data_IF_544467440263
#
_entry.id   IF_544467440263
#
_cell.length_a   1.000
_cell.length_b   1.000
_cell.length_c   1.000
_cell.angle_alpha   90.00
_cell.angle_beta   90.00
_cell.angle_gamma   90.00
#
_symmetry.space_group_name_H-M   'P 1'
#
loop_
_entity.id
_entity.type
_entity.pdbx_description
1 polymer ?
#
# COMPACT_ATOMS: atom_id res chain seq x y z
N UNK A 1 -20.42 49.59 -36.24
CA UNK A 1 -21.17 48.72 -35.65
C UNK A 1 -20.87 47.79 -36.38
N UNK A 2 -20.82 46.36 -36.83
CA UNK A 2 -20.20 45.14 -34.65
C UNK A 2 -18.88 44.60 -35.48
N UNK A 3 -17.80 45.07 -35.27
CA UNK A 3 -16.73 43.76 -35.73
C UNK A 3 -16.37 42.39 -34.63
N UNK A 4 -17.28 41.45 -35.76
CA UNK A 4 -17.29 40.09 -35.07
C UNK A 4 -15.91 39.62 -34.29
N UNK A 5 -15.99 39.30 -33.06
CA UNK A 5 -15.13 38.28 -32.60
C UNK A 5 -15.13 36.81 -32.29
N UNK A 6 -14.81 36.25 -33.31
CA UNK A 6 -14.66 34.25 -33.18
C UNK A 6 -13.83 34.26 -31.89
N UNK A 7 -14.61 33.52 -31.05
CA UNK A 7 -13.26 32.61 -29.99
C UNK A 7 -13.27 31.77 -30.40
N UNK A 8 -12.11 30.83 -30.41
CA UNK A 8 -11.32 29.70 -30.46
C UNK A 8 -10.91 29.09 -29.21
N UNK A 9 -11.95 27.70 -29.03
CA UNK A 9 -11.96 27.16 -27.54
C UNK A 9 -10.53 26.26 -27.97
N UNK A 10 -9.48 26.52 -27.47
CA UNK A 10 -8.64 25.65 -27.36
C UNK A 10 -9.20 23.90 -26.07
N UNK A 11 -9.54 23.51 -26.83
CA UNK A 11 -9.52 21.89 -26.48
C UNK A 11 -8.13 21.44 -25.91
N UNK A 12 -7.80 21.48 -24.70
CA UNK A 12 -6.69 20.41 -23.86
C UNK A 12 -7.07 19.63 -24.19
N UNK A 13 -6.48 18.47 -24.63
CA UNK A 13 -6.63 16.92 -24.64
C UNK A 13 -5.32 16.49 -23.02
N UNK A 14 -6.45 16.34 -22.28
CA UNK A 14 -5.31 16.04 -20.75
C UNK A 14 -4.61 14.41 -21.35
N UNK A 15 -3.01 14.69 -21.21
CA UNK A 15 -2.46 13.70 -21.74
C UNK A 15 -2.95 13.23 -20.62
N UNK A 16 -2.99 11.90 -20.35
CA UNK A 16 -3.73 10.76 -19.20
C UNK A 16 -2.27 9.82 -19.16
N UNK A 17 -1.42 10.34 -18.25
CA UNK A 17 -0.01 9.35 -17.70
C UNK A 17 -0.90 7.85 -17.68
N UNK A 18 -0.21 7.08 -17.95
CA UNK A 18 -0.55 5.82 -17.27
C UNK A 18 -0.04 5.46 -15.65
N UNK A 19 -0.66 5.11 -15.17
CA UNK A 19 0.40 4.60 -13.71
C UNK A 19 0.10 3.66 -13.97
N UNK A 20 2.18 2.95 -13.53
CA UNK A 20 2.02 1.29 -13.37
C UNK A 20 1.44 0.92 -12.37
N UNK A 21 0.43 0.27 -11.72
CA UNK A 21 -0.11 -0.39 -10.91
C UNK A 21 0.73 -1.44 -10.62
N UNK A 22 1.46 -1.73 -9.30
CA UNK A 22 2.19 -2.99 -8.92
C UNK A 22 1.09 -3.79 -8.40
N UNK A 23 1.07 -5.06 -8.86
CA UNK A 23 0.09 -6.16 -8.28
C UNK A 23 0.97 -7.03 -7.53
N UNK A 24 0.99 -7.59 -6.57
CA UNK A 24 1.33 -8.33 -5.76
C UNK A 24 -0.09 -9.70 -5.05
N UNK A 25 0.45 -10.65 -4.74
CA UNK A 25 -1.22 -11.71 -4.39
C UNK A 25 -0.28 -12.15 -2.86
N UNK A 26 -1.51 -11.96 -1.64
CA UNK A 26 -1.01 -11.97 -0.59
C UNK A 26 -1.89 -13.40 0.09
N UNK A 27 -1.38 -14.49 0.32
CA UNK A 27 -2.09 -15.67 0.73
C UNK A 27 -2.30 -15.48 2.68
N UNK A 28 -3.71 -15.61 2.54
CA UNK A 28 -4.46 -15.76 3.49
C UNK A 28 -3.22 -15.83 5.23
N UNK A 29 -3.71 -14.83 6.18
CA UNK A 29 -2.85 -15.56 7.36
C UNK A 29 -3.69 -15.60 8.59
N UNK A 30 -4.64 -16.13 8.29
CA UNK A 30 -5.88 -16.39 9.35
C UNK A 30 -7.34 -16.76 8.36
N UNK A 31 -7.91 -17.66 8.69
CA UNK A 31 -9.08 -18.04 8.60
C UNK A 31 -10.04 -19.02 9.78
N UNK A 32 -10.78 -19.22 9.76
CA UNK A 32 -12.28 -19.70 10.62
C UNK A 32 -13.62 -20.27 10.65
N UNK A 33 -14.43 -20.92 10.68
CA UNK A 33 -15.74 -20.85 10.66
C UNK A 33 -16.60 -20.82 11.81
N UNK A 34 -17.51 -19.61 12.40
CA UNK A 34 -18.29 -19.53 13.29
C UNK A 34 -19.67 -20.01 12.83
N UNK A 35 -19.42 -21.51 13.87
CA UNK A 35 -20.81 -22.25 14.15
C UNK A 35 -21.96 -22.14 15.21
N UNK A 36 -22.83 -21.84 14.60
CA UNK A 36 -23.89 -21.32 15.40
C UNK A 36 -24.02 -22.22 17.07
N UNK A 37 -24.38 -21.70 17.92
CA UNK A 37 -24.63 -22.47 19.14
C UNK A 37 -24.50 -21.53 19.97
N UNK A 38 -25.62 -21.49 20.45
CA UNK A 38 -25.83 -20.73 21.68
C UNK A 38 -25.12 -20.85 22.94
N UNK A 39 -23.66 -22.18 22.81
CA UNK A 39 -23.11 -21.90 24.00
C UNK A 39 -21.90 -21.71 22.98
N UNK A 40 -21.59 -21.39 22.13
CA UNK A 40 -20.44 -21.18 21.27
C UNK A 40 -19.48 -21.64 21.56
N UNK A 41 -19.68 -23.39 21.40
CA UNK A 41 -18.54 -24.28 21.81
C UNK A 41 -18.11 -24.83 20.30
N UNK A 42 -18.10 -24.05 19.09
CA UNK A 42 -18.03 -24.86 17.81
C UNK A 42 -16.98 -23.70 17.20
N UNK A 43 -15.82 -24.45 16.30
CA UNK A 43 -14.71 -23.78 15.90
C UNK A 43 -14.12 -24.50 14.90
N UNK A 44 -13.84 -24.53 14.09
CA UNK A 44 -12.86 -24.73 12.57
C UNK A 44 -11.54 -24.31 12.07
N UNK A 45 -10.35 -23.31 13.26
CA UNK A 45 -9.70 -22.33 13.09
C UNK A 45 -8.46 -23.21 12.39
N UNK A 46 -8.22 -24.68 12.28
CA UNK A 46 -7.05 -25.57 11.49
C UNK A 46 -7.75 -26.68 10.50
N UNK A 47 -8.87 -26.37 10.26
CA UNK A 47 -9.81 -27.29 9.44
C UNK A 47 -9.20 -27.07 7.83
N UNK A 48 -9.64 -27.38 6.91
CA UNK A 48 -9.13 -27.34 5.64
C UNK A 48 -10.39 -26.55 5.00
N UNK A 49 -11.29 -26.47 5.50
CA UNK A 49 -12.94 -25.78 4.69
C UNK A 49 -13.41 -25.12 6.10
N UNK A 50 -13.64 -24.00 5.23
CA UNK A 50 -14.91 -22.76 5.63
C UNK A 50 -16.19 -22.38 4.99
N UNK A 51 -17.01 -22.17 5.95
CA UNK A 51 -18.06 -22.58 5.80
C UNK A 51 -19.45 -21.33 5.77
N UNK A 52 -20.00 -20.63 5.00
CA UNK A 52 -20.77 -19.75 4.96
C UNK A 52 -22.52 -20.31 4.33
N UNK A 53 -23.43 -19.66 5.05
CA UNK A 53 -24.69 -19.79 4.96
C UNK A 53 -25.51 -20.72 6.04
N UNK A 54 -26.84 -21.42 5.53
CA UNK A 54 -27.42 -22.02 6.33
C UNK A 54 -27.78 -23.77 5.94
N UNK A 55 -27.09 -24.65 6.69
CA UNK A 55 -27.58 -26.27 5.52
C UNK A 55 -28.88 -26.56 6.01
N UNK A 56 -29.23 -27.40 5.60
CA UNK A 56 -30.75 -28.17 5.73
C UNK A 56 -31.20 -28.08 7.19
N UNK A 57 -30.05 -27.57 8.05
CA UNK A 57 -30.60 -28.07 9.15
C UNK A 57 -30.62 -26.04 9.91
N UNK A 58 -31.53 -25.57 10.15
CA UNK A 58 -31.92 -24.00 10.89
C UNK A 58 -30.33 -23.47 11.48
N UNK A 59 -29.18 -23.85 11.62
CA UNK A 59 -27.96 -23.18 12.01
C UNK A 59 -27.01 -22.49 11.10
N UNK A 60 -26.68 -21.49 11.56
CA UNK A 60 -25.81 -20.62 10.57
C UNK A 60 -24.73 -20.79 11.13
N UNK A 61 -24.18 -20.76 9.49
CA UNK A 61 -22.49 -20.78 9.57
C UNK A 61 -21.87 -19.69 8.80
N UNK A 62 -20.91 -18.92 9.41
CA UNK A 62 -19.99 -17.59 9.11
C UNK A 62 -18.75 -17.83 8.56
N UNK A 63 -18.07 -17.26 7.55
CA UNK A 63 -16.64 -17.63 7.58
C UNK A 63 -15.88 -16.37 8.03
N UNK A 64 -14.64 -16.56 8.80
CA UNK A 64 -13.54 -15.32 8.87
C UNK A 64 -12.63 -15.11 8.42
N UNK A 65 -11.86 -14.44 7.64
CA UNK A 65 -10.84 -14.33 6.72
C UNK A 65 -9.84 -13.02 7.11
N UNK A 66 -8.95 -13.58 7.14
CA UNK A 66 -7.98 -12.06 7.88
C UNK A 66 -6.05 -12.15 6.51
N UNK A 67 -5.77 -10.69 6.03
CA UNK A 67 -4.77 -10.42 5.70
C UNK A 67 -3.60 -9.83 6.85
N UNK A 68 -3.24 -10.36 7.24
CA UNK A 68 -2.63 -9.50 8.35
C UNK A 68 -0.88 -8.70 8.33
N UNK A 69 -0.12 -9.44 7.01
CA UNK A 69 0.46 -9.38 6.47
C UNK A 69 0.98 -7.68 5.54
N UNK A 70 -0.26 -7.05 4.97
CA UNK A 70 -0.62 -6.55 4.00
C UNK A 70 0.82 -4.89 3.92
N UNK A 71 0.85 -4.85 5.44
CA UNK A 71 2.15 -3.45 5.73
C UNK A 71 3.18 -4.16 5.94
N UNK A 72 3.56 -5.37 5.38
CA UNK A 72 4.86 -5.78 5.46
C UNK A 72 5.21 -6.01 4.08
N UNK A 73 4.60 -6.09 3.39
CA UNK A 73 4.30 -6.62 1.40
C UNK A 73 4.48 -5.02 0.93
N UNK A 74 3.32 -4.41 1.60
CA UNK A 74 3.12 -3.29 0.72
C UNK A 74 3.75 -2.19 1.37
N UNK A 75 4.34 -1.11 0.56
CA UNK A 75 5.12 -0.32 1.35
C UNK A 75 3.84 0.97 1.88
N UNK A 76 4.31 1.63 2.85
CA UNK A 76 3.38 2.59 3.88
C UNK A 76 2.73 3.73 2.70
N UNK A 77 3.52 3.89 1.99
CA UNK A 77 3.32 5.47 1.18
C UNK A 77 2.35 5.26 -0.37
N UNK A 78 1.95 3.75 -0.44
CA UNK A 78 1.43 3.15 -1.29
C UNK A 78 -0.22 3.59 -1.26
N UNK A 79 -1.10 3.83 -2.38
CA UNK A 79 -2.67 4.55 -2.55
C UNK A 79 -3.17 2.49 -3.12
N UNK A 80 -3.62 2.43 -2.54
CA UNK A 80 -4.24 0.79 -2.86
C UNK A 80 -5.42 1.60 -4.21
N UNK A 81 -5.16 0.85 -5.67
CA UNK A 81 -6.07 0.95 -7.09
C UNK A 81 -6.81 -0.54 -7.00
N UNK A 82 -6.68 -1.58 -6.62
CA UNK A 82 -7.77 -2.63 -7.03
C UNK A 82 -7.67 -3.76 -5.81
N UNK A 83 -8.66 -4.47 -5.76
CA UNK A 83 -8.25 -5.30 -4.49
C UNK A 83 -9.40 -6.12 -4.60
N UNK A 84 -8.96 -7.77 -5.03
CA UNK A 84 -9.90 -8.83 -5.44
C UNK A 84 -9.32 -9.93 -4.61
N UNK A 85 -10.51 -10.89 -4.30
CA UNK A 85 -10.10 -11.70 -3.46
C UNK A 85 -10.64 -13.52 -4.15
N UNK A 86 -10.02 -14.05 -4.14
CA UNK A 86 -9.75 -14.91 -4.74
C UNK A 86 -10.35 -16.35 -3.92
N UNK A 87 -11.33 -16.88 -4.13
CA UNK A 87 -11.68 -17.99 -3.28
C UNK A 87 -11.94 -19.23 -4.00
N UNK A 88 -11.54 -20.61 -3.37
CA UNK A 88 -12.11 -21.79 -4.33
C UNK A 88 -13.56 -22.35 -3.33
N UNK A 89 -14.65 -22.26 -4.03
CA UNK A 89 -15.54 -23.53 -3.64
C UNK A 89 -15.36 -25.04 -3.79
N UNK A 90 -15.33 -25.47 -2.73
CA UNK A 90 -15.43 -27.04 -2.86
C UNK A 90 -16.67 -27.90 -2.89
N UNK A 91 -17.53 -27.41 -2.00
CA UNK A 91 -18.82 -28.01 -1.77
C UNK A 91 -19.88 -27.08 -1.80
N UNK A 92 -20.89 -27.58 -2.76
CA UNK A 92 -22.29 -26.88 -2.56
C UNK A 92 -23.28 -27.92 -2.31
N UNK A 93 -24.48 -27.26 -1.63
CA UNK A 93 -25.92 -28.26 -1.64
C UNK A 93 -27.10 -27.51 -1.65
N UNK A 94 -26.79 -26.46 -2.37
CA UNK A 94 -27.47 -25.26 -2.72
C UNK A 94 -27.77 -24.42 -3.84
N UNK A 95 -28.87 -23.69 -3.80
CA UNK A 95 -29.13 -22.57 -5.39
C UNK A 95 -28.41 -21.60 -5.09
N UNK A 96 -27.95 -20.63 -6.45
CA UNK A 96 -27.06 -19.89 -6.27
C UNK A 96 -27.34 -19.19 -5.28
N UNK A 97 -26.47 -18.47 -4.70
CA UNK A 97 -26.63 -17.80 -3.46
C UNK A 97 -25.75 -16.70 -3.46
N UNK A 98 -26.25 -15.18 -3.52
CA UNK A 98 -25.36 -14.17 -3.01
C UNK A 98 -24.76 -14.46 -1.88
N UNK A 99 -22.97 -14.36 -1.68
CA UNK A 99 -22.24 -14.50 -0.51
C UNK A 99 -21.73 -12.69 -0.51
N UNK A 100 -21.47 -12.24 0.66
CA UNK A 100 -21.32 -10.70 0.99
C UNK A 100 -20.35 -10.81 2.08
N UNK A 101 -19.41 -10.12 1.52
CA UNK A 101 -18.17 -9.62 2.35
C UNK A 101 -18.27 -8.54 3.20
N UNK A 102 -18.09 -8.62 4.55
CA UNK A 102 -18.35 -7.54 5.51
C UNK A 102 -17.12 -7.06 6.30
N UNK A 103 -16.51 -6.21 6.79
CA UNK A 103 -15.70 -5.63 7.02
C UNK A 103 -15.30 -6.04 8.58
N UNK A 104 -14.35 -6.83 9.16
CA UNK A 104 -14.48 -7.10 10.85
C UNK A 104 -14.34 -5.35 11.72
N UNK A 105 -14.99 -5.42 12.50
CA UNK A 105 -14.29 -4.70 13.72
C UNK A 105 -14.23 -5.00 15.14
N UNK A 106 -14.28 -6.39 15.21
CA UNK A 106 -13.22 -6.69 16.62
C UNK A 106 -12.30 -7.55 16.01
N UNK A 107 -11.32 -7.69 16.90
CA UNK A 107 -10.18 -8.69 16.27
C UNK A 107 -10.29 -10.19 16.76
N UNK A 108 -10.05 -11.25 16.50
CA UNK A 108 -10.36 -12.85 16.61
C UNK A 108 -9.46 -13.32 16.42
N UNK A 109 -9.28 -14.64 16.97
CA UNK A 109 -8.26 -15.72 16.82
C UNK A 109 -9.03 -17.17 16.18
N UNK A 110 -8.09 -17.48 14.79
CA UNK A 110 -7.98 -18.46 14.24
C UNK A 110 -7.95 -19.76 15.23
N UNK A 111 -6.87 -20.37 15.74
CA UNK A 111 -6.65 -20.76 17.07
C UNK A 111 -6.76 -22.78 16.42
N UNK A 112 -6.60 -23.51 17.27
CA UNK A 112 -5.95 -24.90 16.67
C UNK A 112 -7.19 -25.73 16.43
N UNK A 113 -8.58 -25.54 16.81
CA UNK A 113 -9.03 -26.30 16.78
C UNK A 113 -9.24 -26.88 15.50
N UNK A 114 -9.57 -28.25 14.92
CA UNK A 114 -9.78 -29.37 13.60
C UNK A 114 -10.67 -30.48 13.69
N UNK A 115 -11.51 -29.85 12.94
CA UNK A 115 -12.71 -30.53 12.69
C UNK A 115 -12.17 -31.69 11.84
N UNK A 116 -13.15 -32.94 12.07
CA UNK A 116 -12.91 -34.21 10.95
C UNK A 116 -13.89 -33.60 9.68
N UNK A 117 -13.58 -34.12 8.49
CA UNK A 117 -14.15 -34.72 7.34
C UNK A 117 -15.63 -34.92 7.75
N UNK A 118 -16.37 -34.06 6.94
CA UNK A 118 -16.72 -33.41 6.25
C UNK A 118 -16.91 -31.65 6.27
N UNK A 119 -16.38 -31.34 7.85
CA UNK A 119 -16.31 -30.57 8.53
C UNK A 119 -16.85 -29.72 8.92
N UNK A 120 -18.61 -29.73 8.59
CA UNK A 120 -19.86 -29.06 8.88
C UNK A 120 -20.72 -29.05 10.01
N UNK A 121 -19.73 -29.46 10.80
CA UNK A 121 -20.38 -29.44 12.24
C UNK A 121 -19.66 -28.42 13.33
N UNK A 122 -18.22 -28.37 12.79
CA UNK A 122 -17.37 -28.41 13.68
C UNK A 122 -16.81 -29.12 14.53
N UNK A 123 -15.44 -28.34 15.60
CA UNK A 123 -15.34 -29.33 16.64
C UNK A 123 -15.17 -28.37 17.66
N UNK A 124 -14.99 -28.70 19.24
CA UNK A 124 -15.15 -28.16 20.20
C UNK A 124 -13.37 -26.93 19.88
N UNK A 125 -14.20 -26.04 20.22
CA UNK A 125 -12.88 -24.65 20.33
C UNK A 125 -12.26 -25.04 21.27
N UNK A 126 -10.77 -24.51 21.04
CA UNK A 126 -9.91 -24.78 21.57
C UNK A 126 -9.30 -23.28 21.80
N UNK A 127 -8.82 -23.11 22.90
CA UNK A 127 -8.09 -21.62 23.53
C UNK A 127 -7.54 -20.74 22.50
N UNK A 128 -8.40 -19.81 22.49
CA UNK A 128 -7.79 -18.83 21.52
C UNK A 128 -9.18 -18.71 19.79
N UNK A 129 -10.00 -19.96 19.80
CA UNK A 129 -10.85 -20.01 18.51
C UNK A 129 -11.41 -18.81 18.65
N UNK A 130 -11.98 -18.89 17.38
CA UNK A 130 -13.48 -17.54 17.39
C UNK A 130 -14.00 -18.84 17.04
N UNK A 131 -15.42 -18.10 17.75
CA UNK A 131 -16.80 -19.13 17.64
C UNK A 131 -18.13 -17.95 17.20
N UNK A 132 -19.05 -18.31 17.25
CA UNK A 132 -20.36 -17.81 17.59
C UNK A 132 -20.23 -16.57 18.26
N UNK A 133 -19.89 -16.82 19.18
CA UNK A 133 -20.46 -16.12 20.55
C UNK A 133 -18.89 -15.44 21.40
N UNK A 134 -17.46 -16.41 20.73
CA UNK A 134 -15.98 -15.86 21.35
C UNK A 134 -15.41 -15.14 19.99
N UNK A 135 -15.04 -13.95 20.44
CA UNK A 135 -13.81 -13.74 19.62
C UNK A 135 -12.49 -14.68 19.61
N UNK A 136 -12.35 -14.82 21.29
CA UNK A 136 -11.26 -15.69 21.31
C UNK A 136 -11.90 -16.59 22.65
N UNK A 137 -12.22 -17.71 22.22
CA UNK A 137 -12.55 -18.43 23.24
C UNK A 137 -11.61 -19.00 24.35
N UNK A 138 -11.79 -19.42 25.65
CA UNK A 138 -13.52 -19.02 26.48
C UNK A 138 -14.05 -17.57 27.28
N UNK A 139 -12.64 -16.57 26.77
CA UNK A 139 -12.90 -15.19 27.85
C UNK A 139 -13.31 -14.31 26.75
N UNK A 140 -13.16 -14.65 25.95
CA UNK A 140 -13.39 -12.84 24.88
C UNK A 140 -14.54 -12.93 23.95
N UNK A 141 -15.49 -12.27 23.81
CA UNK A 141 -16.66 -11.98 23.31
C UNK A 141 -16.90 -11.12 21.87
N UNK A 142 -17.89 -11.31 21.45
CA UNK A 142 -18.34 -10.87 19.82
C UNK A 142 -19.24 -9.69 20.87
N UNK A 143 -19.28 -8.58 20.69
CA UNK A 143 -20.54 -7.73 21.05
C UNK A 143 -21.88 -8.24 20.60
N UNK A 144 -22.16 -8.85 18.97
CA UNK A 144 -23.09 -9.33 19.05
C UNK A 144 -22.60 -10.76 18.28
N UNK A 145 -23.32 -12.11 18.96
CA UNK A 145 -23.14 -13.03 18.36
C UNK A 145 -23.42 -13.61 16.93
N UNK A 146 -22.40 -13.94 16.41
CA UNK A 146 -22.17 -14.09 14.99
C UNK A 146 -21.04 -13.05 14.27
N UNK A 147 -20.63 -12.19 15.07
CA UNK A 147 -19.75 -11.50 14.74
C UNK A 147 -19.69 -9.50 14.58
N UNK A 148 -18.61 -9.00 14.95
CA UNK A 148 -18.64 -7.57 15.20
C UNK A 148 -18.23 -6.96 13.57
N UNK A 149 -18.96 -6.61 12.80
CA UNK A 149 -18.85 -6.26 11.46
C UNK A 149 -19.49 -5.14 10.81
N UNK A 150 -19.15 -4.24 10.07
CA UNK A 150 -20.17 -3.09 8.88
C UNK A 150 -20.72 -3.69 8.33
N UNK A 151 -22.01 -2.98 8.48
CA UNK A 151 -23.63 -3.44 7.90
C UNK A 151 -23.07 -3.43 6.29
N UNK A 152 -22.75 -2.00 5.60
CA UNK A 152 -21.90 -1.75 4.52
C UNK A 152 -20.88 -2.86 4.04
N UNK A 153 -21.63 -3.93 3.03
CA UNK A 153 -20.58 -4.77 2.27
C UNK A 153 -19.46 -4.39 1.75
N UNK A 154 -18.25 -4.92 2.10
CA UNK A 154 -17.28 -4.50 0.95
C UNK A 154 -17.18 -5.53 -0.68
N UNK A 155 -17.79 -6.29 -0.60
CA UNK A 155 -18.51 -6.94 -1.73
C UNK A 155 -19.56 -8.01 -1.87
N UNK A 156 -19.50 -8.12 -2.90
CA UNK A 156 -20.68 -9.65 -2.71
C UNK A 156 -20.74 -10.14 -4.43
N UNK A 157 -20.76 -11.35 -4.47
CA UNK A 157 -20.22 -12.69 -5.64
C UNK A 157 -21.53 -13.13 -5.61
N UNK A 158 -22.40 -13.74 -6.74
CA UNK A 158 -23.06 -14.47 -6.88
C UNK A 158 -22.59 -16.44 -7.31
N UNK A 159 -22.52 -16.99 -6.13
CA UNK A 159 -21.66 -18.03 -6.20
C UNK A 159 -22.91 -19.16 -5.91
N UNK A 160 -22.86 -20.17 -7.08
CA UNK A 160 -23.76 -21.49 -7.35
C UNK A 160 -22.69 -22.60 -7.90
N UNK A 161 -22.26 -23.07 -8.59
CA UNK A 161 -21.33 -24.47 -8.36
C UNK A 161 -19.86 -24.11 -8.07
N UNK A 162 -19.30 -25.45 -8.01
CA UNK A 162 -17.97 -25.88 -7.15
C UNK A 162 -16.76 -24.52 -8.54
N UNK A 163 -16.39 -24.58 -8.30
CA UNK A 163 -15.17 -23.50 -8.55
C UNK A 163 -14.51 -22.07 -8.34
N UNK A 164 -13.68 -21.62 -8.75
CA UNK A 164 -13.08 -20.26 -8.26
C UNK A 164 -14.26 -19.23 -8.16
N UNK A 165 -14.39 -18.15 -7.62
CA UNK A 165 -15.16 -16.86 -7.27
C UNK A 165 -14.30 -15.59 -7.08
N UNK A 166 -14.40 -14.88 -7.39
CA UNK A 166 -13.68 -13.69 -7.15
C UNK A 166 -14.71 -12.34 -6.73
N UNK A 167 -14.26 -11.91 -5.29
CA UNK A 167 -15.02 -11.11 -4.88
C UNK A 167 -14.04 -9.33 -5.13
N UNK A 168 -14.81 -8.73 -5.77
CA UNK A 168 -14.32 -7.44 -6.52
C UNK A 168 -13.87 -7.36 -7.58
N UNK A 169 -13.43 -6.33 -7.96
CA UNK A 169 -13.02 -5.30 -7.72
C UNK A 169 -14.16 -4.08 -6.88
N UNK A 170 -14.06 -3.60 -5.51
CA UNK A 170 -14.81 -2.49 -5.41
C UNK A 170 -14.14 -1.32 -4.42
N UNK A 171 -14.56 -0.25 -4.55
CA UNK A 171 -14.47 0.84 -3.74
C UNK A 171 -14.08 0.58 -2.29
N UNK A 172 -15.18 -0.21 -1.72
CA UNK A 172 -15.22 -0.62 -0.38
C UNK A 172 -14.37 -1.33 -0.09
N UNK A 173 -13.45 -2.33 -0.93
CA UNK A 173 -12.53 -3.34 -0.31
C UNK A 173 -11.29 -2.26 -0.43
N UNK A 174 -11.20 -1.07 -1.53
CA UNK A 174 -9.94 -0.89 -1.95
C UNK A 174 -9.56 0.38 -0.27
N UNK A 175 -10.77 0.83 0.00
CA UNK A 175 -10.91 1.62 1.53
C UNK A 175 -10.99 1.01 2.06
N UNK A 176 -10.91 -0.63 2.74
CA UNK A 176 -10.69 -1.27 3.92
C UNK A 176 -9.23 -1.61 3.78
N UNK A 177 -8.45 -2.15 2.70
CA UNK A 177 -7.17 -1.96 2.72
C UNK A 177 -6.04 -1.01 2.75
N UNK A 178 -6.85 -0.29 2.11
CA UNK A 178 -5.88 1.06 2.56
C UNK A 178 -5.94 1.47 3.66
N UNK A 179 -6.72 1.68 4.77
CA UNK A 179 -7.27 1.32 6.50
C UNK A 179 -6.06 0.69 7.30
N UNK A 180 -6.11 -0.81 6.13
CA UNK A 180 -5.06 -1.62 7.07
C UNK A 180 -4.00 -1.47 6.61
N UNK A 181 -3.10 -1.12 5.48
CA UNK A 181 -1.92 -0.40 5.21
C UNK A 181 -2.13 0.46 6.46
N UNK A 182 -2.55 1.59 6.33
CA UNK A 182 -2.54 3.15 6.91
C UNK A 182 -2.48 2.62 8.60
N UNK A 183 -2.99 1.58 8.71
CA UNK A 183 -3.33 1.46 10.51
C UNK A 183 -3.41 0.02 10.41
N UNK A 184 -1.72 -0.77 10.79
CA UNK A 184 -1.94 -2.44 10.38
C UNK A 184 -2.84 -3.17 11.94
N UNK A 185 -3.12 -2.30 13.11
CA UNK A 185 -4.03 -3.01 14.57
C UNK A 185 -5.36 -3.30 13.77
N UNK A 186 -5.79 -2.19 13.05
CA UNK A 186 -6.90 -1.86 12.68
C UNK A 186 -7.60 -3.30 11.80
N UNK A 187 -6.47 -4.39 11.27
CA UNK A 187 -6.89 -5.35 10.16
C UNK A 187 -7.63 -6.45 11.03
N UNK A 188 -8.47 -6.50 11.37
CA UNK A 188 -9.22 -7.79 11.65
C UNK A 188 -10.09 -8.86 10.31
N UNK A 189 -9.24 -8.43 8.78
CA UNK A 189 -9.71 -8.76 7.97
C UNK A 189 -11.66 -8.80 7.66
N UNK A 190 -12.07 -9.52 7.05
CA UNK A 190 -13.50 -10.04 7.07
C UNK A 190 -14.04 -10.59 6.75
N UNK A 191 -15.66 -10.72 7.23
CA UNK A 191 -16.30 -12.15 7.57
C UNK A 191 -17.85 -12.59 6.29
N UNK A 192 -17.62 -13.52 6.00
CA UNK A 192 -18.28 -14.04 5.00
C UNK A 192 -19.57 -14.75 5.07
N UNK A 193 -20.65 -13.99 4.45
CA UNK A 193 -22.28 -14.18 4.82
C UNK A 193 -22.50 -14.65 4.00
N UNK A 194 -23.03 -15.64 3.47
CA UNK A 194 -24.40 -16.00 2.55
C UNK A 194 -25.64 -15.23 3.00
N UNK A 195 -26.48 -15.40 1.76
CA UNK A 195 -27.76 -14.79 2.56
C UNK A 195 -28.58 -15.61 3.45
N UNK A 196 -28.71 -15.86 4.39
CA UNK A 196 -28.98 -16.82 5.34
C UNK A 196 -30.54 -17.13 5.50
N UNK A 197 -30.84 -17.52 4.25
CA UNK A 197 -32.28 -18.79 3.81
C UNK A 197 -31.49 -20.29 4.06
N UNK A 198 -32.87 -20.67 3.92
CA UNK A 198 -32.55 -22.34 4.19
C UNK A 198 -32.07 -22.94 3.39
N UNK A 199 -31.29 -23.66 3.87
CA UNK A 199 -30.87 -24.06 2.17
C UNK A 199 -29.26 -23.31 1.03
N UNK A 200 -28.84 -22.69 2.08
CA UNK A 200 -27.88 -21.80 1.31
C UNK A 200 -26.40 -21.81 1.68
N UNK A 201 -25.56 -22.86 2.43
CA UNK A 201 -24.31 -23.13 2.83
C UNK A 201 -23.56 -23.22 1.42
N UNK A 202 -22.37 -22.66 1.55
CA UNK A 202 -21.48 -22.93 0.52
C UNK A 202 -20.13 -23.41 1.48
N UNK A 203 -19.22 -24.14 0.40
CA UNK A 203 -18.01 -24.19 1.36
C UNK A 203 -16.50 -24.17 0.63
N UNK A 204 -15.92 -23.37 0.79
CA UNK A 204 -14.68 -22.97 1.06
C UNK A 204 -13.59 -23.18 1.51
N UNK A 205 -12.38 -23.97 0.18
CA UNK A 205 -11.29 -23.62 1.01
C UNK A 205 -10.39 -23.20 1.96
N UNK A 206 -9.55 -23.34 2.97
CA UNK A 206 -8.97 -22.78 3.92
C UNK A 206 -7.66 -22.63 3.59
N UNK A 207 -6.34 -21.71 3.98
CA UNK A 207 -5.08 -21.50 4.02
C UNK A 207 -4.55 -22.83 4.47
N UNK A 208 -5.02 -23.73 5.50
CA UNK A 208 -4.39 -25.27 5.51
C UNK A 208 -5.01 -26.50 5.01
N UNK A 209 -5.83 -25.78 3.45
CA UNK A 209 -6.34 -26.71 2.61
C UNK A 209 -4.60 -27.61 2.31
N UNK A 210 -5.14 -28.61 1.43
CA UNK A 210 -3.91 -29.41 0.94
C UNK A 210 -3.13 -29.10 -0.05
N UNK A 211 -3.81 -28.23 -0.97
CA UNK A 211 -3.80 -28.25 -2.27
C UNK A 211 -3.82 -26.66 -2.15
N UNK A 212 -2.28 -26.23 -1.93
CA UNK A 212 -1.84 -25.30 -2.07
C UNK A 212 -2.72 -24.00 -3.49
N UNK A 213 -2.94 -24.43 -4.97
CA UNK A 213 -3.98 -23.76 -5.40
C UNK A 213 -5.44 -23.25 -5.26
N UNK A 214 -5.93 -23.99 -4.56
CA UNK A 214 -7.63 -23.60 -3.67
C UNK A 214 -7.25 -23.21 -2.66
N UNK A 215 -5.90 -22.11 -1.71
CA UNK A 215 -6.26 -21.66 -0.95
C UNK A 215 -6.32 -20.08 -0.95
N UNK A 216 -6.96 -19.47 -0.01
CA UNK A 216 -7.77 -17.99 -0.23
C UNK A 216 -6.00 -16.99 -0.50
N UNK A 217 -6.31 -16.62 -1.94
CA UNK A 217 -5.65 -15.49 -2.10
C UNK A 217 -6.29 -14.11 -2.24
N UNK A 218 -5.39 -12.90 -1.66
CA UNK A 218 -6.17 -11.68 -1.99
C UNK A 218 -5.11 -10.63 -2.90
N UNK A 219 -5.34 -9.95 -4.33
CA UNK A 219 -4.93 -9.95 -4.97
C UNK A 219 -4.61 -8.15 -4.65
N UNK A 220 -3.46 -7.31 -4.67
CA UNK A 220 -3.50 -6.17 -4.13
C UNK A 220 -2.79 -5.19 -5.31
N UNK A 221 -3.54 -4.61 -6.22
CA UNK A 221 -2.94 -3.47 -6.86
C UNK A 221 -2.91 -1.77 -6.56
N UNK A 222 -1.17 -1.42 -6.44
CA UNK A 222 -1.25 0.12 -5.27
C UNK A 222 -0.38 0.24 -7.00
N UNK A 223 -0.08 2.00 -6.43
CA UNK A 223 0.42 2.67 -7.06
C UNK A 223 1.10 3.29 -5.94
N UNK A 224 2.73 3.75 -6.48
CA UNK A 224 3.46 4.99 -5.39
C UNK A 224 3.54 5.95 -5.97
N UNK A 225 3.42 7.13 -5.04
CA UNK A 225 4.34 8.25 -5.25
C UNK A 225 5.29 8.49 -5.32
N UNK A 226 6.46 8.09 -6.24
CA UNK A 226 8.02 8.12 -6.06
C UNK A 226 8.37 6.89 -5.43
N UNK A 227 9.95 6.28 -5.75
CA UNK A 227 10.81 5.76 -4.92
C UNK A 227 11.71 6.45 -4.50
N UNK A 228 12.46 6.73 -3.19
CA UNK A 228 14.15 7.21 -3.36
C UNK A 228 14.55 7.16 -5.21
N UNK A 229 14.87 6.51 -5.90
CA UNK A 229 15.57 6.94 -7.21
C UNK A 229 14.74 7.64 -7.93
N UNK A 230 13.54 8.32 -7.51
CA UNK A 230 12.46 9.13 -8.30
C UNK A 230 13.43 10.74 -7.59
N UNK A 231 14.22 10.88 -7.10
CA UNK A 231 14.98 12.35 -6.97
C UNK A 231 16.15 12.32 -7.59
N UNK A 232 16.86 11.64 -7.82
CA UNK A 232 18.25 11.09 -8.96
C UNK A 232 17.68 11.84 -10.51
N UNK A 233 18.77 12.53 -10.23
CA UNK A 233 18.70 13.61 -11.64
C UNK A 233 19.42 15.20 -11.63
N UNK A 234 18.93 15.92 -12.75
CA UNK A 234 19.38 17.54 -12.94
C UNK A 234 18.22 18.10 -11.84
N UNK A 235 18.30 19.02 -11.34
CA UNK A 235 17.36 19.81 -10.49
C UNK A 235 18.01 21.61 -11.10
N UNK A 236 16.82 22.12 -11.11
CA UNK A 236 17.78 23.74 -10.73
C UNK A 236 16.70 24.95 -10.56
N UNK A 237 16.83 25.75 -10.19
CA UNK A 237 15.86 26.94 -9.60
C UNK A 237 15.62 27.93 -11.34
N UNK A 238 14.73 27.93 -11.62
CA UNK A 238 14.51 29.03 -12.92
C UNK A 238 14.25 30.07 -12.86
N UNK A 239 14.70 30.57 -12.34
CA UNK A 239 14.59 31.87 -11.98
C UNK A 239 16.62 31.94 -11.91
N UNK A 240 17.32 31.53 -12.03
CA UNK A 240 18.63 31.30 -11.49
C UNK A 240 19.44 30.80 -12.93
N UNK A 241 20.54 31.74 -13.64
CA UNK A 241 21.11 30.57 -15.03
C UNK A 241 21.79 30.68 -14.73
N UNK A 242 22.10 29.61 -15.12
CA UNK A 242 23.60 28.87 -15.51
C UNK A 242 23.85 28.12 -14.39
N UNK A 243 23.21 27.86 -13.38
CA UNK A 243 23.25 27.22 -11.91
C UNK A 243 22.32 25.85 -11.87
N UNK A 244 23.04 24.48 -11.13
CA UNK A 244 21.73 23.90 -10.35
C UNK A 244 22.83 22.74 -10.34
N UNK A 245 21.95 21.54 -9.65
CA UNK A 245 22.22 20.45 -8.93
C UNK A 245 21.70 18.94 -9.88
N UNK A 246 22.99 18.25 -9.64
CA UNK A 246 23.04 17.10 -9.93
C UNK A 246 22.75 16.21 -8.71
N UNK A 247 21.72 15.31 -8.90
CA UNK A 247 21.30 13.79 -7.28
C UNK A 247 21.45 12.70 -8.00
N UNK A 248 22.46 12.26 -7.45
CA UNK A 248 22.24 10.60 -7.73
C UNK A 248 22.20 9.63 -6.28
N UNK A 249 21.26 9.07 -6.38
CA UNK A 249 20.95 7.74 -5.83
C UNK A 249 22.05 6.40 -6.25
N UNK A 250 22.71 6.30 -5.00
CA UNK A 250 23.56 4.62 -5.83
C UNK A 250 23.50 3.63 -4.45
N UNK A 251 23.99 2.54 -4.35
CA UNK A 251 23.87 1.76 -3.44
C UNK A 251 24.73 1.69 -2.25
N UNK A 252 25.48 2.75 -2.62
CA UNK A 252 26.39 3.27 -1.05
C UNK A 252 26.13 4.07 -0.56
N UNK A 253 25.14 5.54 -0.92
CA UNK A 253 24.59 6.64 -0.84
C UNK A 253 24.10 7.07 -1.77
N UNK A 254 23.99 8.36 -1.22
CA UNK A 254 23.46 9.56 -2.02
C UNK A 254 24.83 10.64 -2.10
N UNK A 255 24.47 11.20 -3.43
CA UNK A 255 25.84 12.06 -3.65
C UNK A 255 24.84 13.37 -4.49
N UNK A 256 25.29 14.30 -4.06
CA UNK A 256 25.02 15.41 -4.60
C UNK A 256 25.64 16.43 -4.96
N UNK A 257 25.75 17.01 -6.68
CA UNK A 257 26.83 18.04 -6.87
C UNK A 257 25.77 19.75 -6.99
N UNK A 258 26.44 20.44 -6.96
CA UNK A 258 25.89 21.71 -7.55
C UNK A 258 27.23 22.46 -7.94
N UNK A 259 26.73 23.39 -9.11
CA UNK A 259 27.01 24.26 -10.30
C UNK A 259 27.13 25.03 -10.10
N UNK A 260 27.36 26.43 -10.16
CA UNK A 260 26.97 27.47 -9.65
C UNK A 260 27.80 28.84 -9.52
N UNK A 261 27.19 29.73 -8.75
CA UNK A 261 28.07 30.55 -8.04
C UNK A 261 27.52 30.82 -6.60
N UNK A 262 28.75 31.33 -6.02
CA UNK A 262 28.13 31.72 -4.62
C UNK A 262 27.24 33.20 -4.51
N UNK A 263 27.01 33.95 -2.96
CA UNK A 263 26.54 35.15 -3.51
C UNK A 263 27.84 36.40 -3.75
N UNK A 264 29.04 36.33 -3.85
CA UNK A 264 29.85 37.24 -4.56
C UNK A 264 29.94 36.72 -5.60
N UNK A 265 29.37 36.09 -6.72
CA UNK A 265 29.18 35.85 -8.08
C UNK A 265 30.96 34.82 -8.00
N UNK A 266 31.24 34.19 -7.36
CA UNK A 266 32.55 33.26 -7.61
C UNK A 266 32.34 32.00 -8.30
N UNK A 267 32.34 31.32 -9.03
CA UNK A 267 32.15 30.12 -9.73
C UNK A 267 32.53 28.58 -8.45
N UNK A 268 31.24 28.04 -8.65
CA UNK A 268 31.72 26.78 -7.78
C UNK A 268 30.93 25.68 -8.02
N UNK A 269 31.95 24.61 -7.64
CA UNK A 269 31.68 23.21 -8.06
C UNK A 269 31.96 22.76 -6.83
N UNK A 270 30.75 22.11 -6.28
CA UNK A 270 30.72 21.50 -5.24
C UNK A 270 30.42 20.14 -5.05
N UNK A 271 30.27 19.53 -4.41
CA UNK A 271 29.71 18.32 -4.07
C UNK A 271 30.08 17.42 -2.85
N UNK A 272 28.43 16.86 -2.15
CA UNK A 272 28.41 16.52 -0.64
C UNK A 272 29.38 15.57 -0.47
N UNK A 273 29.76 15.31 1.12
CA UNK A 273 29.45 13.61 1.27
C UNK A 273 28.64 13.02 0.81
N UNK A 274 29.19 11.25 0.69
CA UNK A 274 28.06 10.69 0.47
C UNK A 274 27.48 10.16 1.65
N UNK A 275 26.21 10.25 1.56
CA UNK A 275 24.98 10.36 3.07
C UNK A 275 24.30 9.01 2.48
N UNK A 276 24.22 8.37 3.47
CA UNK A 276 22.86 7.30 3.84
C UNK A 276 21.39 7.99 4.49
N UNK A 277 20.80 8.12 3.81
CA UNK A 277 19.17 8.61 3.96
C UNK A 277 18.67 7.06 4.29
N UNK A 278 18.05 6.99 5.16
CA UNK A 278 16.91 5.45 5.61
C UNK A 278 15.95 5.81 4.92
N UNK A 279 15.52 7.03 5.20
CA UNK A 279 13.96 7.50 4.64
C UNK A 279 14.33 9.16 3.95
N UNK A 280 13.51 9.20 3.12
CA UNK A 280 13.53 10.54 2.28
C UNK A 280 11.73 10.73 2.68
N UNK A 281 12.13 12.16 3.86
CA UNK A 281 10.29 12.18 3.86
C UNK A 281 10.14 13.96 3.56
N UNK A 282 9.05 13.75 2.45
CA UNK A 282 8.63 15.28 1.87
C UNK A 282 8.27 16.21 2.86
N UNK A 283 9.09 17.69 2.88
CA UNK A 283 8.87 18.51 3.33
C UNK A 283 9.74 18.64 5.04
N UNK A 284 10.97 17.54 5.05
CA UNK A 284 11.01 17.31 6.06
C UNK A 284 12.74 17.75 5.73
N UNK A 285 14.01 18.98 5.98
CA UNK A 285 15.06 19.21 5.52
C UNK A 285 16.02 17.86 6.40
N UNK A 286 17.19 17.98 5.64
CA UNK A 286 18.48 17.65 5.54
C UNK A 286 19.52 17.83 5.27
N UNK A 287 20.84 17.74 6.04
CA UNK A 287 21.60 18.77 5.80
C UNK A 287 23.09 17.79 5.48
N UNK A 288 23.61 18.07 4.51
CA UNK A 288 24.88 17.47 3.65
C UNK A 288 26.32 18.27 4.42
N UNK A 289 27.19 17.60 4.44
CA UNK A 289 28.66 18.73 4.05
C UNK A 289 28.46 18.98 2.74
N UNK A 290 29.01 20.00 2.62
CA UNK A 290 29.26 20.24 0.92
C UNK A 290 31.04 20.55 0.83
N UNK A 291 31.67 20.01 -0.08
CA UNK A 291 33.19 20.24 -0.34
C UNK A 291 33.52 20.87 -1.34
N UNK A 292 34.37 21.61 -1.54
CA UNK A 292 35.07 22.26 -2.96
C UNK A 292 36.67 21.50 -2.92
N UNK A 293 36.79 21.41 -4.52
CA UNK A 293 38.08 21.07 -5.09
C UNK A 293 39.18 21.97 -5.27
N UNK A 294 40.45 22.08 -5.03
CA UNK A 294 40.98 23.26 -5.33
C UNK A 294 41.43 23.34 -6.80
N UNK A 295 40.58 24.48 -7.42
CA UNK A 295 40.65 25.07 -8.89
C UNK A 295 42.03 24.65 -9.47
N UNK A 296 42.28 23.69 -10.41
CA UNK A 296 43.13 23.68 -11.43
C UNK A 296 43.46 24.85 -12.28
N UNK A 297 44.29 25.26 -13.10
CA UNK A 297 44.39 26.17 -14.68
C UNK A 297 44.50 24.88 -15.90
N UNK A 298 44.37 25.06 -16.61
CA UNK A 298 44.16 24.56 -18.03
C UNK A 298 45.77 24.14 -18.47
N UNK A 299 46.64 25.56 -18.27
CA UNK A 299 48.27 25.21 -18.22
C UNK A 299 48.79 24.78 -16.98
N UNK A 300 47.85 24.52 -15.71
CA UNK A 300 48.81 23.91 -14.80
C UNK A 300 47.70 22.69 -13.87
N UNK A 301 47.33 22.00 -14.20
CA UNK A 301 46.71 20.93 -13.79
C UNK A 301 46.73 20.76 -11.90
N UNK A 302 46.00 21.21 -11.13
CA UNK A 302 46.33 21.14 -9.68
C UNK A 302 46.10 19.43 -9.72
N UNK A 303 47.45 18.51 -8.72
CA UNK A 303 47.03 17.40 -8.83
C UNK A 303 46.07 17.18 -7.59
N UNK A 304 45.36 16.23 -7.18
CA UNK A 304 44.09 15.90 -6.58
C UNK A 304 44.59 15.94 -5.33
N UNK A 305 44.77 17.09 -4.87
CA UNK A 305 44.38 17.45 -3.39
C UNK A 305 43.03 17.08 -2.53
N UNK A 306 42.92 16.62 -1.72
CA UNK A 306 41.22 16.21 -1.11
C UNK A 306 40.56 17.57 -1.21
N UNK A 307 39.53 17.02 -1.10
CA UNK A 307 37.95 18.19 -0.84
C UNK A 307 38.02 18.28 0.44
N UNK A 308 38.21 20.11 0.27
CA UNK A 308 38.10 20.81 1.67
C UNK A 308 37.04 21.40 1.52
N UNK A 309 36.22 21.38 3.14
CA UNK A 309 34.81 21.92 3.43
C UNK A 309 34.75 22.91 2.86
N UNK A 310 33.62 23.28 2.31
CA UNK A 310 32.78 24.65 1.78
C UNK A 310 31.63 24.95 2.46
N UNK A 311 31.14 24.10 2.85
CA UNK A 311 29.76 24.49 3.90
C UNK A 311 29.18 23.59 3.88
N UNK A 312 27.53 23.88 4.36
CA UNK A 312 26.19 23.19 3.99
C UNK A 312 25.22 22.85 3.60
N UNK A 313 24.28 22.04 2.94
CA UNK A 313 23.53 22.29 2.00
C UNK A 313 22.47 21.33 2.50
N UNK A 314 21.76 22.25 2.83
CA UNK A 314 19.73 21.95 3.61
C UNK A 314 19.22 21.26 1.94
N UNK A 315 18.80 20.57 2.08
CA UNK A 315 17.47 19.79 1.51
C UNK A 315 16.25 19.60 1.54
N UNK A 316 15.81 20.48 1.28
CA UNK A 316 14.00 19.84 1.33
C UNK A 316 13.10 19.62 -0.12
N UNK A 317 12.82 18.41 -0.07
CA UNK A 317 11.71 17.91 -1.46
C UNK A 317 10.63 18.43 -0.82
N UNK A 318 9.56 19.07 -1.79
CA UNK A 318 8.55 19.43 -1.48
C UNK A 318 7.80 18.47 -2.13
N UNK A 319 7.95 18.12 -3.47
CA UNK A 319 7.53 17.02 -4.23
C UNK A 319 8.54 16.01 -5.10
N UNK A 320 8.50 15.47 -5.29
CA UNK A 320 8.90 14.53 -6.29
C UNK A 320 9.73 15.38 -7.44
N UNK A 321 9.19 16.34 -7.78
CA UNK A 321 9.64 17.23 -9.29
C UNK A 321 10.14 18.76 -8.18
N UNK A 322 9.92 18.96 -7.75
CA UNK A 322 9.94 20.65 -6.54
C UNK A 322 10.53 20.08 -5.52
N UNK A 323 11.41 21.41 -4.91
CA UNK A 323 12.32 21.53 -3.40
C UNK A 323 12.54 22.93 -3.08
N UNK A 324 13.25 23.24 -1.92
CA UNK A 324 13.88 24.11 -1.70
C UNK A 324 15.40 24.05 -1.25
N UNK A 325 16.43 24.17 -1.92
CA UNK A 325 17.97 23.99 -1.49
C UNK A 325 18.64 24.86 -0.79
N UNK A 326 18.81 25.32 0.06
CA UNK A 326 19.60 25.81 0.87
C UNK A 326 21.43 25.43 0.77
N UNK A 327 21.94 26.48 0.52
CA UNK A 327 23.19 26.31 0.40
C UNK A 327 24.43 27.59 1.46
N UNK A 328 24.48 26.94 2.89
CA UNK A 328 24.93 28.01 3.51
C UNK A 328 26.58 27.55 3.22
N UNK A 329 27.32 28.53 2.93
CA UNK A 329 28.33 28.64 2.00
C UNK A 329 29.76 29.62 2.82
N UNK A 330 31.04 29.49 2.66
CA UNK A 330 32.11 29.92 3.25
C UNK A 330 31.40 31.47 2.90
N UNK A 331 31.19 32.19 2.34
CA UNK A 331 30.55 33.51 1.43
C UNK A 331 29.13 33.46 1.67
N UNK A 332 28.40 33.09 2.62
CA UNK A 332 27.18 33.49 2.47
C UNK A 332 25.99 32.48 1.78
N UNK A 333 24.82 32.61 2.32
CA UNK A 333 24.23 31.70 2.42
C UNK A 333 23.02 31.33 0.73
N UNK A 334 22.53 31.00 0.63
CA UNK A 334 21.87 30.92 -0.94
C UNK A 334 20.80 30.09 -1.22
N UNK A 335 19.27 30.94 -1.74
CA UNK A 335 18.35 29.30 -1.54
C UNK A 335 18.38 29.24 -3.07
N UNK A 336 17.69 28.08 -3.32
CA UNK A 336 16.81 28.15 -4.65
C UNK A 336 15.53 27.27 -4.45
N UNK A 337 14.85 27.46 -5.30
CA UNK A 337 13.59 27.11 -5.73
C UNK A 337 13.75 26.06 -6.20
N UNK A 338 13.79 25.18 -6.50
CA UNK A 338 14.67 24.09 -7.68
C UNK A 338 13.35 23.53 -7.77
N UNK A 339 13.31 23.02 -9.47
CA UNK A 339 12.44 22.17 -10.04
C UNK A 339 12.95 21.10 -10.74
N UNK A 340 12.52 19.72 -11.08
CA UNK A 340 13.46 18.64 -11.45
C UNK A 340 13.44 18.49 -13.12
N UNK A 341 14.52 19.10 -13.80
CA UNK A 341 14.12 19.18 -15.49
C UNK A 341 13.90 17.58 -16.21
N UNK A 342 14.28 16.46 -15.77
CA UNK A 342 13.78 14.87 -15.87
C UNK A 342 14.33 14.05 -15.16
N UNK A 343 13.37 13.01 -15.03
CA UNK A 343 13.96 11.92 -14.54
C UNK A 343 15.12 10.84 -14.80
N UNK A 344 15.57 10.28 -14.06
CA UNK A 344 16.54 8.87 -14.84
C UNK A 344 15.34 7.85 -15.28
N UNK A 345 16.35 7.17 -16.06
CA UNK A 345 14.89 5.89 -17.46
C UNK A 345 14.31 4.81 -16.11
N UNK A 346 13.41 4.52 -15.85
CA UNK A 346 12.67 4.02 -14.87
C UNK A 346 12.01 4.38 -13.61
N UNK A 347 12.46 5.91 -13.18
CA UNK A 347 11.66 6.32 -12.36
C UNK A 347 10.82 7.36 -12.76
N UNK A 348 9.75 7.27 -11.59
CA UNK A 348 8.13 7.99 -11.86
C UNK A 348 7.63 8.81 -10.93
N UNK A 349 7.83 10.22 -11.12
CA UNK A 349 7.16 10.65 -10.28
C UNK A 349 5.96 10.94 -10.15
N UNK A 350 4.99 11.05 -9.50
CA UNK A 350 3.41 11.05 -10.06
C UNK A 350 3.08 12.20 -8.40
N UNK A 351 3.13 13.24 -9.37
CA UNK A 351 2.48 14.73 -8.51
C UNK A 351 1.47 14.60 -8.21
N UNK A 352 1.29 14.34 -6.68
CA UNK A 352 -0.60 14.27 -6.91
C UNK A 352 -1.21 15.94 -6.37
N UNK A 353 -0.52 16.88 -6.61
CA UNK A 353 -1.12 18.20 -7.10
C UNK A 353 -1.14 18.63 -8.62
N UNK A 354 -0.67 17.85 -9.41
CA UNK A 354 -0.82 18.19 -11.17
C UNK A 354 -2.35 18.09 -11.51
N UNK A 355 -3.36 17.85 -10.82
CA UNK A 355 -4.85 17.64 -10.88
C UNK A 355 -5.66 19.02 -10.59
N UNK A 356 -5.37 20.11 -10.24
CA UNK A 356 -5.59 21.12 -9.45
C UNK A 356 -5.11 22.68 -10.34
N UNK A 357 -5.32 23.39 -11.41
CA UNK A 357 -5.55 24.73 -11.51
C UNK A 357 -6.57 24.69 -12.98
#
# INVERSE_FOLDING_TARGET
MIKSRTLLAILWAAVCSPAWATTILLPATQDNTLYESGSGLFSNGSGQHMFAGVPDEPVRRRAVIAFKNIHLEIPADATITSVKLYLHLSRENSDATIIRLHKLTSDWGEGASQALPPENTGTNAETGDATWIHTRWPNFEWRNAGGDYEEDSSSAELVDGIGYYTFGPSPKMVQDVQLWLDNPALNFGWILLATENFLSEKRFDTRENQIEEFRPVLEVSFSRTGTRFDYSGPWYDPDLDGEGYLLFQTPAGWLFYYFGYSPDQTFLWLVSELVRLEDLVPGVPFELPMLIGEPGTFTAPAPSAGLKPYGTLSVTFDTCTSGEFKLDGLFGEKTSDVIKIIGVDGTICVDPEAGSN
#
